data_IF_480240003621
#
_entry.id   IF_480240003621
#
_cell.length_a   1.000
_cell.length_b   1.000
_cell.length_c   1.000
_cell.angle_alpha   90.00
_cell.angle_beta   90.00
_cell.angle_gamma   90.00
#
_symmetry.space_group_name_H-M   'P 1'
#
loop_
_entity.id
_entity.type
_entity.pdbx_description
1 polymer ?
#
# COMPACT_ATOMS: atom_id res chain seq x y z
N UNK A 1 -15.66 -3.92 -9.84
CA UNK A 1 -14.64 -4.30 -9.46
C UNK A 1 -14.58 -5.79 -10.64
N UNK A 2 -13.34 -5.60 -10.71
CA UNK A 2 -12.73 -6.49 -11.33
C UNK A 2 -11.53 -7.02 -11.61
N UNK A 3 -11.31 -8.39 -12.03
CA UNK A 3 -11.66 -9.60 -11.21
C UNK A 3 -10.52 -9.98 -9.91
N UNK A 4 -11.67 -9.94 -8.35
CA UNK A 4 -10.90 -10.64 -7.55
C UNK A 4 -11.25 -12.19 -7.71
N UNK A 5 -11.81 -12.75 -8.84
CA UNK A 5 -12.45 -13.79 -9.26
C UNK A 5 -11.26 -14.85 -9.92
N UNK A 6 -10.01 -14.37 -9.86
CA UNK A 6 -9.31 -15.61 -10.30
C UNK A 6 -9.00 -16.58 -8.99
N UNK A 7 -9.01 -17.77 -9.10
CA UNK A 7 -8.47 -18.70 -7.90
C UNK A 7 -7.71 -18.73 -7.24
N UNK A 8 -7.20 -18.26 -6.64
CA UNK A 8 -6.09 -18.01 -5.75
C UNK A 8 -6.55 -19.33 -5.05
N UNK A 9 -5.96 -20.32 -4.58
CA UNK A 9 -5.85 -21.57 -3.95
C UNK A 9 -5.81 -21.39 -2.80
N UNK A 10 -7.19 -21.30 -2.05
CA UNK A 10 -7.35 -20.82 -0.43
C UNK A 10 -6.27 -21.83 0.08
N UNK A 11 -5.17 -22.02 0.79
CA UNK A 11 -4.52 -22.81 1.40
C UNK A 11 -5.14 -22.76 2.60
N UNK A 12 -6.73 -23.58 3.21
CA UNK A 12 -7.47 -23.03 4.15
C UNK A 12 -6.48 -24.04 5.34
N UNK A 13 -5.64 -24.49 4.79
CA UNK A 13 -5.11 -25.40 6.14
C UNK A 13 -3.67 -24.56 6.99
N UNK A 14 -3.83 -23.11 6.82
CA UNK A 14 -2.74 -22.06 7.26
C UNK A 14 -3.87 -21.70 8.73
N UNK A 15 -3.25 -21.98 9.87
CA UNK A 15 -4.36 -20.79 10.74
C UNK A 15 -3.86 -19.73 10.58
N UNK A 16 -3.10 -18.71 10.14
CA UNK A 16 -2.23 -17.64 9.93
C UNK A 16 -2.66 -17.19 8.77
N UNK A 17 -3.65 -17.36 7.99
CA UNK A 17 -4.60 -16.84 6.88
C UNK A 17 -5.11 -15.41 6.77
N UNK A 18 -4.16 -14.30 6.48
CA UNK A 18 -4.02 -13.13 6.96
C UNK A 18 -3.69 -12.02 6.28
N UNK A 19 -4.48 -11.01 5.74
CA UNK A 19 -3.80 -10.34 4.87
C UNK A 19 -3.98 -9.04 5.19
N UNK A 20 -3.03 -8.40 4.64
CA UNK A 20 -3.32 -6.76 4.72
C UNK A 20 -3.88 -5.86 3.45
N UNK A 21 -4.88 -5.09 3.89
CA UNK A 21 -5.18 -4.23 2.83
C UNK A 21 -4.31 -2.91 2.92
N UNK A 22 -3.24 -2.30 2.13
CA UNK A 22 -2.39 -1.01 2.35
C UNK A 22 -3.20 0.05 1.67
N UNK A 23 -4.04 0.51 2.17
CA UNK A 23 -4.08 1.92 1.88
C UNK A 23 -3.67 3.43 1.36
N UNK A 24 -3.25 3.82 0.44
CA UNK A 24 -2.64 5.24 0.02
C UNK A 24 -4.01 6.45 0.87
N UNK A 25 -3.13 7.76 1.31
CA UNK A 25 -4.33 8.60 1.47
C UNK A 25 -4.30 9.31 0.49
N UNK A 26 -4.10 9.03 -0.53
CA UNK A 26 -4.35 10.19 -1.84
C UNK A 26 -5.47 9.41 -2.36
N UNK A 27 -5.72 9.78 -3.63
CA UNK A 27 -7.23 9.45 -4.35
C UNK A 27 -7.07 7.48 -3.95
N UNK A 28 -7.62 7.33 -3.27
CA UNK A 28 -8.13 5.85 -2.90
C UNK A 28 -9.50 5.38 -3.15
N UNK A 29 -9.73 4.26 -3.53
CA UNK A 29 -11.59 3.57 -3.75
C UNK A 29 -11.90 3.31 -2.06
N UNK A 30 -11.48 3.48 -0.90
CA UNK A 30 -11.91 3.40 0.12
C UNK A 30 -12.27 4.22 0.84
N UNK A 31 -12.45 5.57 0.49
CA UNK A 31 -13.37 7.08 0.53
C UNK A 31 -14.70 6.61 0.56
N UNK A 32 -15.03 5.49 -0.50
CA UNK A 32 -16.74 4.75 -0.69
C UNK A 32 -16.68 3.76 -0.03
N UNK A 33 -17.91 4.02 0.57
CA UNK A 33 -17.90 2.90 1.94
C UNK A 33 -18.54 1.88 1.05
N UNK A 34 -19.41 2.16 0.01
CA UNK A 34 -19.56 0.23 -1.01
C UNK A 34 -18.92 -0.47 -1.62
N UNK A 35 -17.62 0.50 -1.77
CA UNK A 35 -16.36 -0.28 -1.94
C UNK A 35 -15.60 -1.12 -0.83
N UNK A 36 -15.81 -0.11 0.46
CA UNK A 36 -14.91 -1.34 1.54
C UNK A 36 -15.99 -2.64 1.97
N UNK A 37 -17.37 -2.36 1.72
CA UNK A 37 -18.77 -3.13 1.77
C UNK A 37 -17.74 -4.63 0.83
N UNK A 38 -17.55 -4.16 -0.49
CA UNK A 38 -17.32 -5.23 -1.39
C UNK A 38 -16.02 -6.05 -1.17
N UNK A 39 -15.37 -5.23 -0.86
CA UNK A 39 -13.22 -5.75 -0.25
C UNK A 39 -13.85 -6.33 0.73
N UNK A 40 -14.66 -6.29 2.11
CA UNK A 40 -14.61 -6.77 3.12
C UNK A 40 -15.20 -8.42 2.76
N UNK A 41 -16.51 -8.23 1.76
CA UNK A 41 -17.09 -9.24 1.74
C UNK A 41 -16.48 -10.68 1.32
N UNK A 42 -15.63 -9.83 0.59
CA UNK A 42 -14.50 -11.25 0.00
C UNK A 42 -13.36 -11.02 0.86
N UNK A 43 -12.90 -10.59 1.17
CA UNK A 43 -11.62 -10.80 2.72
C UNK A 43 -12.20 -11.63 3.05
N UNK A 44 -13.08 -11.78 4.29
CA UNK A 44 -13.70 -11.73 5.43
C UNK A 44 -13.91 -13.83 5.07
N UNK A 45 -14.50 -14.14 3.86
CA UNK A 45 -14.29 -15.18 3.29
C UNK A 45 -13.09 -16.20 3.19
N UNK A 46 -12.05 -15.19 2.60
CA UNK A 46 -10.70 -15.81 2.05
C UNK A 46 -10.03 -15.65 3.41
N UNK A 47 -10.14 -14.89 3.94
CA UNK A 47 -8.93 -14.93 5.03
C UNK A 47 -9.64 -14.89 6.81
N UNK A 48 -9.14 -15.48 7.66
CA UNK A 48 -9.39 -15.25 9.24
C UNK A 48 -9.29 -13.83 9.78
N UNK A 49 -8.11 -12.84 9.19
CA UNK A 49 -7.69 -11.92 9.60
C UNK A 49 -7.34 -10.61 8.76
N UNK A 50 -8.04 -9.46 8.67
CA UNK A 50 -7.96 -8.43 7.72
C UNK A 50 -7.27 -7.36 8.19
N UNK A 51 -6.16 -6.86 8.02
CA UNK A 51 -5.48 -5.64 8.36
C UNK A 51 -5.40 -4.65 7.30
N UNK A 52 -5.83 -3.64 7.76
CA UNK A 52 -6.46 -2.22 6.95
C UNK A 52 -4.81 -1.38 7.81
N UNK A 53 -3.97 -0.98 6.61
CA UNK A 53 -2.76 -0.36 7.13
C UNK A 53 -3.41 1.01 6.45
N UNK A 54 -3.32 1.97 7.00
CA UNK A 54 -3.64 3.75 6.67
C UNK A 54 -2.34 4.44 6.59
N UNK A 55 -1.63 4.52 5.51
CA UNK A 55 -0.76 5.06 5.10
C UNK A 55 -0.22 6.14 5.57
N UNK A 56 -0.62 7.11 6.46
CA UNK A 56 -0.69 8.31 7.00
C UNK A 56 0.16 8.92 7.19
N UNK A 57 1.53 8.09 7.94
CA UNK A 57 2.75 9.14 8.19
C UNK A 57 3.60 8.89 6.81
N UNK A 58 3.98 8.33 6.25
CA UNK A 58 4.61 8.60 4.20
C UNK A 58 3.38 9.51 3.93
N UNK A 59 1.90 9.70 4.26
CA UNK A 59 1.71 10.67 3.00
C UNK A 59 2.29 11.99 3.00
N UNK A 60 2.93 12.59 4.15
CA UNK A 60 3.48 13.82 4.34
C UNK A 60 4.36 14.45 2.93
N UNK A 61 5.41 12.91 2.33
CA UNK A 61 6.08 13.16 1.66
C UNK A 61 5.02 13.85 0.13
N UNK A 62 4.10 13.22 -0.04
CA UNK A 62 2.85 13.52 -1.19
C UNK A 62 2.20 14.81 -0.85
N UNK A 63 2.01 15.16 0.45
CA UNK A 63 1.73 16.97 0.87
C UNK A 63 3.22 17.61 0.37
N UNK A 64 4.29 17.26 1.01
CA UNK A 64 5.31 17.88 0.24
C UNK A 64 5.63 18.43 -0.83
N UNK A 65 5.17 17.53 -1.64
CA UNK A 65 5.61 17.38 -3.40
C UNK A 65 3.96 18.20 -3.67
N UNK A 66 2.86 18.28 -3.61
CA UNK A 66 1.83 18.73 -4.55
C UNK A 66 1.67 19.90 -3.73
N UNK A 67 1.69 20.54 -2.34
CA UNK A 67 1.65 22.47 -2.06
C UNK A 67 2.72 22.47 -2.15
N UNK A 68 3.87 22.48 -1.77
CA UNK A 68 5.19 22.87 -1.63
C UNK A 68 5.32 23.24 -0.22
N UNK A 69 4.44 22.76 0.82
CA UNK A 69 5.02 23.16 2.40
C UNK A 69 5.84 22.57 3.01
N UNK A 70 6.06 22.79 4.21
CA UNK A 70 6.91 22.40 4.98
C UNK A 70 7.12 21.02 5.79
N UNK A 71 7.55 20.52 5.80
CA UNK A 71 7.46 19.24 6.45
C UNK A 71 6.92 18.54 7.90
N UNK A 72 7.01 19.84 8.56
CA UNK A 72 6.47 20.18 10.19
C UNK A 72 4.56 20.22 9.48
N UNK A 73 4.23 21.32 8.32
CA UNK A 73 2.99 21.28 8.30
C UNK A 73 2.26 19.93 7.37
N UNK A 74 3.39 19.39 6.76
CA UNK A 74 3.12 18.11 5.93
C UNK A 74 2.50 17.33 6.54
N UNK A 75 3.23 17.32 7.42
CA UNK A 75 3.33 15.80 8.55
C UNK A 75 1.67 15.86 9.55
N UNK A 76 1.26 17.19 9.88
CA UNK A 76 0.21 17.71 10.55
C UNK A 76 -0.76 17.44 9.85
N UNK A 77 -0.55 17.49 8.59
CA UNK A 77 -1.91 17.21 7.79
C UNK A 77 -2.09 15.86 7.38
N UNK A 78 -0.94 15.08 6.93
CA UNK A 78 -0.94 13.75 6.76
C UNK A 78 -1.36 13.21 8.11
N UNK A 79 -0.93 13.50 8.95
CA UNK A 79 -2.05 12.79 10.61
C UNK A 79 -3.57 12.98 10.54
N UNK A 80 -3.64 14.34 10.11
CA UNK A 80 -5.37 15.16 10.37
C UNK A 80 -6.08 14.05 9.31
N UNK A 81 -5.31 14.08 8.36
CA UNK A 81 -6.34 13.02 7.22
C UNK A 81 -6.17 11.58 8.13
N UNK A 82 -5.02 10.93 8.53
CA UNK A 82 -5.03 9.66 8.78
C UNK A 82 -6.30 9.59 9.87
N UNK A 83 -6.47 10.34 10.35
CA UNK A 83 -7.42 10.79 11.94
C UNK A 83 -8.78 10.61 11.18
N UNK A 84 -9.43 11.20 10.47
CA UNK A 84 -10.68 11.12 9.26
C UNK A 84 -10.94 9.80 9.04
N UNK A 85 -9.58 9.28 8.46
CA UNK A 85 -9.90 7.81 7.63
C UNK A 85 -9.90 6.93 8.87
N UNK A 86 -9.27 6.82 9.52
CA UNK A 86 -9.49 5.68 10.61
C UNK A 86 -10.82 6.13 11.54
N UNK A 87 -11.40 6.97 11.34
CA UNK A 87 -12.80 6.78 12.55
C UNK A 87 -13.74 6.85 11.03
N UNK A 88 -13.62 7.43 10.07
CA UNK A 88 -14.27 6.80 8.62
C UNK A 88 -14.57 5.25 8.64
N UNK A 89 -13.67 4.51 8.63
CA UNK A 89 -13.26 3.08 8.80
C UNK A 89 -13.97 2.13 9.73
N UNK A 90 -13.56 2.99 11.03
CA UNK A 90 -14.11 2.12 12.20
C UNK A 90 -15.23 2.89 12.45
N UNK A 91 -15.77 3.29 11.81
CA UNK A 91 -17.50 3.48 12.11
C UNK A 91 -18.29 2.79 11.01
N UNK A 92 -17.60 3.05 9.97
CA UNK A 92 -17.87 2.07 8.61
C UNK A 92 -17.97 0.72 8.90
N UNK A 93 -16.79 0.24 9.36
CA UNK A 93 -16.45 -1.03 9.83
C UNK A 93 -17.75 -2.05 10.75
N UNK A 94 -17.79 -1.32 11.39
CA UNK A 94 -18.53 -1.78 13.16
C UNK A 94 -20.05 -1.45 12.92
N UNK A 95 -20.55 -0.66 11.76
CA UNK A 95 -21.96 -0.97 11.07
C UNK A 95 -22.54 -1.81 10.05
N UNK A 96 -21.14 -2.52 9.15
CA UNK A 96 -21.14 -3.56 8.61
C UNK A 96 -21.26 -4.99 9.63
N UNK A 97 -20.06 -4.91 10.48
CA UNK A 97 -20.27 -6.14 10.72
C UNK A 97 -21.95 -6.13 11.86
N UNK A 98 -22.36 -5.48 12.83
CA UNK A 98 -23.30 -5.18 13.08
C UNK A 98 -24.66 -5.80 12.14
N UNK A 99 -24.85 -5.50 10.77
CA UNK A 99 -25.47 -6.04 9.77
C UNK A 99 -25.22 -7.00 9.21
N UNK A 100 -23.91 -7.71 9.19
CA UNK A 100 -23.19 -9.24 8.36
C UNK A 100 -23.05 -10.02 9.39
N UNK A 101 -23.78 -10.42 10.21
CA UNK A 101 -24.15 -11.15 11.54
C UNK A 101 -23.37 -12.75 11.28
N UNK A 102 -22.31 -12.71 10.66
CA UNK A 102 -21.82 -14.24 10.12
C UNK A 102 -20.45 -14.42 10.01
N UNK A 103 -19.43 -13.14 9.97
CA UNK A 103 -18.13 -12.97 9.63
C UNK A 103 -17.43 -13.61 10.89
N UNK A 104 -16.45 -14.77 10.63
CA UNK A 104 -15.82 -15.10 12.00
C UNK A 104 -14.54 -14.45 11.68
N UNK A 105 -13.97 -13.92 11.17
CA UNK A 105 -12.84 -12.89 10.28
C UNK A 105 -12.69 -11.49 11.50
N UNK A 106 -11.50 -11.41 11.85
CA UNK A 106 -11.25 -10.44 12.89
C UNK A 106 -10.55 -9.04 11.98
N UNK A 107 -11.19 -7.83 11.83
CA UNK A 107 -10.93 -6.91 11.12
C UNK A 107 -10.21 -6.13 12.08
N UNK A 108 -8.69 -5.75 11.71
CA UNK A 108 -8.05 -4.49 12.40
C UNK A 108 -7.63 -3.47 11.60
N UNK A 109 -7.81 -1.96 12.09
CA UNK A 109 -7.18 -1.17 11.17
C UNK A 109 -6.06 -0.73 12.31
N UNK A 110 -4.76 -0.79 11.53
CA UNK A 110 -3.52 -0.39 11.76
C UNK A 110 -3.10 1.32 10.86
N UNK A 111 -2.30 1.76 11.75
CA UNK A 111 -1.38 2.94 11.17
C UNK A 111 -0.22 2.63 10.57
N UNK A 112 0.37 3.17 10.11
CA UNK A 112 2.01 3.59 9.08
C UNK A 112 2.80 3.35 10.96
N UNK A 113 2.78 4.12 12.14
CA UNK A 113 3.47 4.09 12.89
C UNK A 113 3.42 2.71 13.93
N UNK A 114 2.50 2.06 13.33
CA UNK A 114 2.62 0.89 14.39
C UNK A 114 3.15 -0.32 14.21
N UNK A 115 3.46 -0.27 12.28
CA UNK A 115 4.29 -1.29 11.76
C UNK A 115 5.70 -0.39 12.06
N UNK A 116 6.27 0.92 12.12
CA UNK A 116 7.64 1.25 12.39
C UNK A 116 8.07 0.75 13.62
N UNK A 117 8.63 -0.72 13.73
CA UNK A 117 8.81 -1.00 14.65
C UNK A 117 10.57 -1.13 14.31
N UNK A 118 10.88 -1.51 15.33
CA UNK A 118 13.02 -1.61 15.26
C UNK A 118 13.30 -2.60 14.43
N UNK A 119 12.15 -3.66 14.04
CA UNK A 119 12.91 -4.57 12.58
C UNK A 119 12.49 -3.71 11.07
N UNK A 120 11.31 -3.00 11.52
CA UNK A 120 11.24 -2.12 10.27
C UNK A 120 12.28 -1.44 10.00
N UNK A 121 13.08 -0.67 10.65
CA UNK A 121 14.07 0.58 10.59
C UNK A 121 15.07 -0.47 10.27
N UNK A 122 15.30 -1.66 10.50
CA UNK A 122 16.53 -2.33 10.26
C UNK A 122 16.67 -2.98 9.23
N UNK A 123 15.19 -2.65 8.22
CA UNK A 123 15.03 -3.22 7.36
C UNK A 123 14.91 -2.10 6.24
N UNK A 124 14.47 -0.74 6.52
CA UNK A 124 14.61 0.02 5.98
C UNK A 124 16.15 0.70 5.72
N UNK A 125 17.01 0.51 7.05
CA UNK A 125 18.12 0.83 6.74
C UNK A 125 18.97 0.02 5.90
N UNK A 126 18.58 -1.05 5.55
CA UNK A 126 18.78 -2.26 4.70
C UNK A 126 19.07 -1.75 3.29
N UNK A 127 17.31 -1.49 3.21
CA UNK A 127 17.09 -0.71 1.47
C UNK A 127 17.63 0.65 1.19
N UNK A 128 17.81 1.12 2.25
CA UNK A 128 18.27 2.68 2.29
C UNK A 128 20.34 2.38 1.80
N UNK A 129 21.00 1.21 2.45
CA UNK A 129 22.34 1.20 2.00
C UNK A 129 22.59 1.15 0.82
N UNK A 130 21.44 0.53 0.40
CA UNK A 130 21.79 0.22 -1.56
C UNK A 130 21.35 0.87 -2.76
N UNK A 131 20.48 1.65 -1.63
CA UNK A 131 19.82 2.74 -2.34
C UNK A 131 20.57 3.67 -3.90
N UNK A 132 21.73 3.74 -3.46
CA UNK A 132 22.55 4.43 -4.87
C UNK A 132 22.82 3.08 -6.00
N UNK A 133 22.17 2.28 -6.04
CA UNK A 133 22.63 0.94 -7.20
C UNK A 133 21.07 1.39 -7.85
N UNK A 134 20.33 1.84 -7.45
CA UNK A 134 18.97 2.24 -7.77
C UNK A 134 18.29 3.42 -8.25
N UNK A 135 19.52 4.48 -8.14
CA UNK A 135 19.11 5.80 -8.35
C UNK A 135 18.63 5.88 -9.71
N UNK A 136 18.71 5.38 -10.57
CA UNK A 136 18.18 5.63 -12.03
C UNK A 136 16.51 4.94 -11.91
N UNK A 137 15.96 4.16 -11.44
CA UNK A 137 14.97 3.54 -11.15
C UNK A 137 14.20 4.35 -9.80
N UNK A 138 14.95 5.29 -9.51
CA UNK A 138 14.09 5.75 -8.39
C UNK A 138 13.91 7.61 -9.03
N UNK A 139 14.95 7.64 -9.75
CA UNK A 139 14.38 9.10 -10.95
C UNK A 139 13.36 8.79 -11.38
N UNK A 140 13.43 7.81 -12.18
CA UNK A 140 12.06 7.28 -13.07
C UNK A 140 11.13 7.30 -12.68
N UNK A 141 10.96 6.91 -11.49
CA UNK A 141 9.60 6.39 -10.24
C UNK A 141 9.02 7.86 -10.09
N UNK A 142 9.80 8.63 -9.24
CA UNK A 142 9.57 10.43 -9.10
C UNK A 142 9.76 11.20 -10.39
N UNK A 143 9.76 10.79 -11.66
CA UNK A 143 9.80 11.66 -12.34
C UNK A 143 7.89 11.62 -13.66
N UNK A 144 7.57 9.91 -13.30
CA UNK A 144 6.57 9.75 -13.82
C UNK A 144 5.55 9.88 -12.48
N UNK A 145 5.13 10.10 -11.31
CA UNK A 145 4.95 10.22 -10.17
C UNK A 145 4.26 11.35 -10.13
N UNK A 146 5.39 12.14 -10.47
CA UNK A 146 5.16 14.11 -10.61
C UNK A 146 4.50 14.67 -11.51
N UNK A 147 4.68 14.18 -13.14
CA UNK A 147 4.47 14.56 -14.13
C UNK A 147 3.03 13.92 -14.41
N UNK A 148 2.90 12.57 -13.73
CA UNK A 148 1.28 11.79 -14.58
C UNK A 148 0.73 12.07 -13.47
N UNK A 149 0.76 12.10 -12.47
CA UNK A 149 -0.30 12.42 -10.97
C UNK A 149 -0.40 13.63 -10.43
N UNK A 150 0.47 14.33 -10.92
CA UNK A 150 0.44 15.99 -9.92
C UNK A 150 0.26 16.56 -11.28
N UNK A 151 -0.32 16.78 -12.12
CA UNK A 151 -0.54 17.44 -13.53
C UNK A 151 -0.02 19.25 -13.02
N UNK A 152 -0.10 19.95 -11.95
CA UNK A 152 0.49 20.89 -11.46
C UNK A 152 1.76 21.27 -10.78
N UNK A 153 2.64 20.25 -10.77
CA UNK A 153 3.61 20.26 -9.73
C UNK A 153 4.73 19.98 -10.39
N UNK A 154 5.82 21.21 -10.68
CA UNK A 154 7.09 21.59 -11.58
C UNK A 154 8.13 20.61 -11.40
N UNK A 155 8.65 20.12 -11.91
CA UNK A 155 9.54 18.86 -11.97
C UNK A 155 10.87 20.23 -10.59
N UNK A 156 11.23 19.69 -9.45
CA UNK A 156 12.32 19.76 -8.81
C UNK A 156 13.28 18.85 -8.37
N UNK A 157 14.61 18.91 -7.94
CA UNK A 157 15.35 17.75 -7.13
C UNK A 157 14.45 17.62 -5.72
N UNK A 158 14.50 18.33 -4.82
CA UNK A 158 13.96 18.29 -3.53
C UNK A 158 12.01 17.80 -3.51
N UNK A 159 11.34 17.75 -4.80
CA UNK A 159 9.88 16.90 -4.99
C UNK A 159 10.59 15.47 -5.78
N UNK A 160 11.77 15.31 -6.21
CA UNK A 160 12.40 14.09 -6.41
C UNK A 160 12.42 13.13 -5.31
N UNK A 161 13.51 13.61 -4.54
CA UNK A 161 14.11 13.11 -2.95
C UNK A 161 13.18 13.16 -2.31
N UNK A 162 11.51 13.50 -2.34
CA UNK A 162 10.54 13.54 -1.06
C UNK A 162 9.58 12.66 -1.80
N UNK A 163 9.72 12.23 -3.32
CA UNK A 163 9.63 10.85 -3.41
C UNK A 163 9.81 9.71 -3.50
N UNK A 164 11.74 9.70 -3.80
CA UNK A 164 12.25 8.53 -3.42
C UNK A 164 12.18 8.32 -2.07
N UNK A 165 12.21 9.07 -0.80
CA UNK A 165 11.99 8.97 0.56
C UNK A 165 10.55 8.37 0.60
N UNK A 166 9.51 8.69 -0.08
CA UNK A 166 8.09 8.09 0.48
C UNK A 166 8.52 6.62 -0.43
N UNK A 167 8.97 5.86 -1.27
CA UNK A 167 9.41 4.88 -1.98
C UNK A 167 10.26 4.17 -0.84
N UNK A 168 11.38 4.69 -0.75
CA UNK A 168 12.27 3.93 0.29
C UNK A 168 11.82 3.57 1.51
N UNK A 169 10.76 4.57 1.96
CA UNK A 169 9.94 4.31 2.73
C UNK A 169 8.86 2.67 2.80
N UNK A 170 8.44 2.71 1.64
CA UNK A 170 7.33 1.95 0.96
C UNK A 170 8.00 0.51 1.02
N UNK A 171 9.64 0.55 0.64
CA UNK A 171 9.64 -1.02 0.31
C UNK A 171 9.84 -2.12 1.32
N UNK A 172 10.46 -1.95 2.62
CA UNK A 172 10.20 -2.93 3.80
C UNK A 172 9.09 -3.35 3.26
N UNK A 173 7.92 -2.62 3.63
CA UNK A 173 6.80 -3.37 3.24
C UNK A 173 6.86 -4.29 2.22
N UNK A 174 6.20 -3.26 0.93
CA UNK A 174 7.03 -4.09 -0.47
C UNK A 174 7.43 -5.69 -0.67
N UNK A 175 8.25 -5.43 0.02
CA UNK A 175 9.67 -6.58 -0.20
C UNK A 175 9.31 -7.86 0.61
N UNK A 176 8.91 -7.71 1.82
CA UNK A 176 8.56 -8.64 2.85
C UNK A 176 7.43 -8.41 3.61
N UNK A 177 6.16 -7.17 3.32
CA UNK A 177 4.72 -7.32 3.89
C UNK A 177 5.15 -6.82 5.25
N UNK A 178 4.97 -6.89 6.47
CA UNK A 178 4.77 -5.78 7.10
C UNK A 178 4.60 -6.63 8.51
N UNK A 179 4.77 -6.73 9.41
CA UNK A 179 5.12 -7.21 11.02
C UNK A 179 3.82 -6.17 11.58
N UNK A 180 3.51 -6.99 12.10
CA UNK A 180 2.21 -6.89 13.43
C UNK A 180 2.00 -7.52 14.58
N UNK A 181 2.30 -6.72 15.78
CA UNK A 181 2.07 -7.60 16.89
C UNK A 181 2.93 -8.96 17.10
N UNK A 182 4.11 -8.67 16.01
CA UNK A 182 4.77 -10.21 16.57
C UNK A 182 4.92 -11.12 15.31
N UNK A 183 3.42 -10.68 14.19
CA UNK A 183 2.63 -11.89 13.15
C UNK A 183 3.80 -10.66 11.77
N UNK A 184 3.90 -11.80 11.51
CA UNK A 184 4.31 -11.35 9.63
C UNK A 184 3.05 -11.61 9.09
N UNK A 185 3.17 -10.60 7.92
CA UNK A 185 1.99 -10.59 7.04
C UNK A 185 2.15 -10.42 5.64
N UNK A 186 2.79 -11.35 5.08
CA UNK A 186 3.02 -11.44 3.30
C UNK A 186 1.82 -10.99 2.48
N UNK A 187 0.65 -11.36 2.45
CA UNK A 187 -0.34 -11.20 1.36
C UNK A 187 -0.72 -9.59 1.51
N UNK A 188 -0.41 -8.73 0.35
CA UNK A 188 -0.83 -7.30 0.39
C UNK A 188 -1.94 -7.22 -0.45
N UNK A 189 -3.48 -7.01 -0.42
CA UNK A 189 -4.07 -6.09 -1.28
C UNK A 189 -3.83 -4.72 -1.22
N UNK A 190 -3.67 -4.06 -2.34
CA UNK A 190 -4.10 -2.54 -2.76
C UNK A 190 -5.29 -2.04 -3.86
N UNK A 191 -5.91 -2.01 -3.16
CA UNK A 191 -7.29 -0.85 -3.80
C UNK A 191 -7.28 -0.08 -4.70
N UNK A 192 -7.33 -0.05 -5.88
CA UNK A 192 -6.97 0.90 -6.99
C UNK A 192 -8.20 1.32 -7.79
N UNK A 193 -7.87 2.81 -7.99
CA UNK A 193 -8.94 2.85 -9.55
C UNK A 193 -8.58 1.95 -10.39
N UNK A 194 -9.06 1.42 -11.75
CA UNK A 194 -8.79 1.47 -12.81
C UNK A 194 -8.51 2.78 -13.67
N UNK A 195 -7.57 2.45 -14.42
CA UNK A 195 -7.61 3.79 -15.61
C UNK A 195 -8.61 3.14 -16.25
N UNK A 196 -9.61 4.24 -17.14
CA UNK A 196 -10.39 4.06 -18.21
C UNK A 196 -9.87 4.05 -19.28
N UNK A 197 -9.32 2.30 -20.36
CA UNK A 197 -9.04 2.50 -21.42
C UNK A 197 -9.34 3.61 -22.45
N UNK A 198 -8.42 4.22 -23.40
CA UNK A 198 -8.64 5.33 -24.01
C UNK A 198 -9.83 5.07 -25.10
N UNK A 199 -9.63 3.50 -25.60
CA UNK A 199 -10.69 2.81 -25.90
C UNK A 199 -11.32 1.76 -25.67
N UNK A 200 -12.91 1.98 -25.61
CA UNK A 200 -14.02 1.19 -25.45
C UNK A 200 -14.26 0.07 -25.76
N UNK A 201 -13.17 -0.82 -26.50
CA UNK A 201 -13.20 -2.33 -27.36
C UNK A 201 -13.56 -3.34 -25.73
N UNK A 202 -14.88 -3.88 -25.81
CA UNK A 202 -15.35 -4.88 -25.05
C UNK A 202 -14.15 -6.13 -24.75
N UNK A 203 -13.45 -5.82 -23.90
CA UNK A 203 -12.60 -6.75 -23.28
C UNK A 203 -11.06 -6.31 -22.98
N UNK A 204 -10.75 -5.25 -22.95
CA UNK A 204 -8.87 -4.44 -22.43
C UNK A 204 -9.52 -4.89 -21.31
N UNK A 205 -8.44 -5.14 -20.71
CA UNK A 205 -8.02 -5.66 -19.12
C UNK A 205 -8.07 -4.31 -18.47
N UNK A 206 -8.58 -4.13 -16.76
CA UNK A 206 -8.25 -3.20 -16.22
C UNK A 206 -6.93 -2.49 -16.27
N UNK A 207 -5.86 -1.45 -16.41
CA UNK A 207 -4.93 -0.94 -16.46
C UNK A 207 -4.42 -0.41 -15.13
N UNK A 208 -3.48 -0.82 -14.38
CA UNK A 208 -2.47 0.32 -13.14
C UNK A 208 -1.54 0.46 -13.57
N UNK A 209 -1.01 1.21 -13.60
CA UNK A 209 0.70 1.42 -13.57
C UNK A 209 0.98 2.20 -11.96
N UNK A 210 1.54 1.05 -11.30
CA UNK A 210 2.42 1.68 -9.97
C UNK A 210 3.86 2.47 -10.41
N UNK A 211 3.79 3.79 -9.83
CA UNK A 211 4.70 4.78 -10.02
C UNK A 211 5.97 3.83 -9.40
N UNK A 212 6.31 3.26 -8.36
CA UNK A 212 6.91 1.78 -7.61
C UNK A 212 7.44 0.65 -8.29
N UNK A 213 6.56 0.17 -9.13
CA UNK A 213 6.64 -1.33 -9.60
C UNK A 213 7.91 -1.49 -10.04
N UNK A 214 8.17 -0.89 -10.77
CA UNK A 214 9.51 -1.01 -10.73
C UNK A 214 11.29 -1.06 -10.50
N UNK A 215 11.10 -0.01 -9.39
CA UNK A 215 11.76 0.20 -8.39
C UNK A 215 12.03 -1.15 -7.05
N UNK A 216 10.30 -1.60 -6.81
CA UNK A 216 10.43 -3.09 -6.29
C UNK A 216 10.76 -4.06 -6.88
N UNK A 217 10.56 -4.29 -8.00
CA UNK A 217 11.14 -5.70 -9.24
C UNK A 217 12.54 -5.39 -9.07
N UNK A 218 13.46 -4.00 -9.14
CA UNK A 218 14.71 -3.89 -9.07
C UNK A 218 15.66 -4.14 -7.74
N UNK A 219 14.63 -4.10 -6.83
CA UNK A 219 15.49 -4.35 -5.43
C UNK A 219 15.08 -5.81 -4.94
N UNK A 220 13.99 -6.42 -5.55
CA UNK A 220 14.04 -8.40 -5.44
C UNK A 220 14.69 -8.32 -6.57
N UNK A 221 14.87 -8.36 -7.63
CA UNK A 221 15.91 -8.87 -8.70
C UNK A 221 17.86 -8.89 -7.70
N UNK A 222 18.05 -8.00 -7.54
CA UNK A 222 19.48 -7.96 -6.52
C UNK A 222 19.63 -8.92 -5.29
N UNK A 223 20.48 -9.81 -5.46
CA UNK A 223 20.89 -11.02 -4.39
C UNK A 223 21.14 -10.13 -3.57
N UNK A 224 22.02 -9.58 -3.51
CA UNK A 224 22.85 -8.73 -1.98
C UNK A 224 21.96 -8.48 -1.09
N UNK A 225 20.90 -7.55 -1.97
CA UNK A 225 20.22 -6.82 -1.30
C UNK A 225 19.37 -7.73 -0.76
N UNK A 226 18.56 -8.44 -1.53
CA UNK A 226 17.83 -9.76 -1.10
C UNK A 226 18.09 -10.92 0.27
N UNK A 227 19.71 -11.03 -0.11
CA UNK A 227 20.37 -11.72 1.33
C UNK A 227 20.21 -10.82 2.50
N UNK A 228 20.61 -10.05 2.17
CA UNK A 228 20.65 -8.82 3.84
C UNK A 228 19.64 -8.47 4.27
N UNK A 229 18.28 -8.23 3.61
CA UNK A 229 16.95 -8.21 3.99
C UNK A 229 16.28 -9.03 4.40
N UNK A 230 16.59 -10.86 3.75
CA UNK A 230 16.07 -12.05 4.69
C UNK A 230 16.77 -12.62 6.01
N UNK A 231 18.16 -11.97 6.12
CA UNK A 231 18.85 -12.28 6.95
C UNK A 231 18.64 -11.35 8.79
N UNK A 232 17.66 -10.76 8.24
CA UNK A 232 17.05 -9.31 9.27
C UNK A 232 15.62 -10.08 9.60
N UNK A 233 15.11 -10.59 8.50
CA UNK A 233 13.67 -11.25 9.23
C UNK A 233 13.74 -12.87 8.79
N UNK A 234 14.66 -14.07 9.68
CA UNK A 234 14.71 -15.19 9.45
C UNK A 234 13.11 -15.92 9.33
N UNK A 235 12.88 -16.44 8.24
CA UNK A 235 11.22 -17.00 7.96
C UNK A 235 10.23 -16.36 7.44
N UNK A 236 10.80 -14.56 7.25
CA UNK A 236 10.03 -13.67 6.69
C UNK A 236 9.30 -14.75 5.02
N UNK A 237 8.49 -15.00 5.03
CA UNK A 237 8.07 -14.64 3.20
C UNK A 237 8.00 -13.17 2.91
N UNK A 238 8.48 -13.00 0.70
CA UNK A 238 8.71 -11.66 0.23
C UNK A 238 7.18 -11.71 -0.05
N UNK A 239 6.71 -10.28 0.11
CA UNK A 239 5.39 -9.63 0.00
C UNK A 239 4.53 -10.56 -1.29
N UNK A 240 3.33 -10.60 -1.54
CA UNK A 240 2.53 -10.91 -2.60
C UNK A 240 1.67 -9.60 -2.66
N UNK A 241 1.94 -8.97 -3.41
CA UNK A 241 1.26 -8.08 -4.12
C UNK A 241 -0.18 -8.51 -5.04
N UNK A 242 -1.51 -7.85 -4.80
CA UNK A 242 -2.82 -8.17 -5.28
C UNK A 242 -3.38 -7.08 -5.77
N UNK A 243 -3.45 -6.61 -6.95
CA UNK A 243 -4.16 -5.28 -7.09
C UNK A 243 -5.89 -5.39 -7.16
N UNK A 244 -6.51 -4.33 -6.16
CA UNK A 244 -8.05 -4.70 -6.52
C UNK A 244 -8.69 -3.86 -7.14
N UNK A 245 -9.40 -3.53 -8.02
CA UNK A 245 -9.27 -2.72 -9.11
C UNK A 245 -10.81 -2.15 -8.90
N UNK A 246 -11.55 -1.12 -8.87
CA UNK A 246 -12.73 -0.47 -8.25
C UNK A 246 -12.56 0.64 -9.60
N UNK A 247 -13.87 0.61 -10.09
CA UNK A 247 -14.24 2.06 -10.90
C UNK A 247 -14.69 3.16 -10.38
N UNK A 248 -13.97 4.61 -11.30
CA UNK A 248 -14.08 5.77 -10.79
C UNK A 248 -15.39 6.27 -10.94
N UNK A 249 -15.97 6.15 -9.45
CA UNK A 249 -17.38 7.15 -9.95
C UNK A 249 -16.99 8.51 -10.94
N UNK A 250 -17.84 8.31 -11.70
CA UNK A 250 -17.89 9.90 -12.60
C UNK A 250 -18.51 11.01 -11.70
#
# INVERSE_FOLDING_TARGET
>A
MYPIDEPYPINTSNPEDSCVVTMSMGNNPLLDESNVAKLLDVLTVRHRKVVILVCDEIHKYEQTISHGMSDSRAAKLAMAAGNEMVLHLQTFIKNWQLSNNSTSCTIHICRWGDITTDSYHKLLDAVVRFRSRFEDELEKSSTYYIQSRLRQATLTDRRLENFTRYTLEELPVQLVGLELHGTQHSILYHPVFCQKAVSATHGAKPTYFSPIENVIKAYRADEEVMADVRSLLPGALDAQLIRVFFDKLA
#
